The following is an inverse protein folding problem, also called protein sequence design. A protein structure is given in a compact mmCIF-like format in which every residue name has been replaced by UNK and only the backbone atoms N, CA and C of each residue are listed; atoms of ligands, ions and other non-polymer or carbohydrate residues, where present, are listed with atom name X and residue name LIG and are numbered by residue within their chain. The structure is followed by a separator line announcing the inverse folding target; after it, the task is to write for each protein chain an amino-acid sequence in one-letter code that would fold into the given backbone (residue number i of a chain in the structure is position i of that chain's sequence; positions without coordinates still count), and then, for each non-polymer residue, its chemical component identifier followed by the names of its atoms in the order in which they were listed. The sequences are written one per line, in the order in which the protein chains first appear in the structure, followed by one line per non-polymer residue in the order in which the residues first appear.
data_IF_807167507200
#
_entry.id   IF_807167507200
#
_cell.length_a   1.000
_cell.length_b   1.000
_cell.length_c   1.000
_cell.angle_alpha   90.00
_cell.angle_beta   90.00
_cell.angle_gamma   90.00
#
_symmetry.space_group_name_H-M   'P 1'
#
loop_
_entity.id
_entity.type
_entity.pdbx_description
1 polymer ?
#
# COMPACT_ATOMS: atom_id res chain seq x y z
N UNK A 1 -15.61 10.92 8.79
CA UNK A 1 -14.19 10.89 8.59
C UNK A 1 -13.68 11.66 7.80
N UNK A 2 -12.65 12.71 8.04
CA UNK A 2 -11.77 13.74 6.49
C UNK A 2 -12.07 12.52 5.56
N UNK A 3 -12.76 13.03 4.52
CA UNK A 3 -12.07 13.07 3.04
C UNK A 3 -10.81 12.86 2.58
N UNK A 4 -9.61 13.59 3.57
CA UNK A 4 -8.29 13.24 3.14
C UNK A 4 -7.94 12.15 3.95
N UNK A 5 -8.25 12.06 5.08
CA UNK A 5 -8.29 10.36 5.49
C UNK A 5 -8.37 9.66 4.94
N UNK A 6 -9.96 9.31 3.93
CA UNK A 6 -9.90 8.37 3.63
C UNK A 6 -8.76 8.10 2.47
N UNK A 7 -8.59 8.88 1.58
CA UNK A 7 -7.87 9.02 0.27
C UNK A 7 -6.31 8.44 0.97
N UNK A 8 -5.95 8.65 1.95
CA UNK A 8 -4.67 8.71 1.85
C UNK A 8 -4.63 7.27 3.13
N UNK A 9 -5.34 7.12 3.66
CA UNK A 9 -5.50 5.44 3.91
C UNK A 9 -5.94 4.60 3.21
N UNK A 10 -6.72 4.84 2.12
CA UNK A 10 -7.21 4.05 0.94
C UNK A 10 -6.06 3.62 0.17
N UNK A 11 -5.04 4.39 -0.48
CA UNK A 11 -3.66 4.49 -0.73
C UNK A 11 -2.85 3.79 -0.38
N UNK A 12 -2.49 3.55 1.03
CA UNK A 12 -1.76 2.61 1.56
C UNK A 12 -2.38 1.18 1.51
N UNK A 13 -3.85 1.20 2.02
CA UNK A 13 -4.02 -0.16 2.03
C UNK A 13 -4.16 -1.00 0.64
N UNK A 14 -4.42 -0.10 -0.61
CA UNK A 14 -3.90 -0.50 -1.80
C UNK A 14 -3.05 -1.23 -1.93
N UNK A 15 -1.75 -0.52 -1.65
CA UNK A 15 -0.41 -0.67 -1.61
C UNK A 15 -0.20 -1.77 -0.48
N UNK A 16 -0.54 -2.39 -0.16
CA UNK A 16 -0.46 -3.46 0.60
C UNK A 16 -1.20 -4.34 0.05
N UNK A 17 -2.11 -4.68 0.20
CA UNK A 17 -2.97 -5.47 -1.04
C UNK A 17 -1.86 -5.61 -1.97
N UNK A 18 -1.58 -5.01 -2.96
CA UNK A 18 -1.03 -5.10 -3.88
C UNK A 18 0.28 -6.01 -3.63
N UNK A 19 1.42 -5.46 -2.40
CA UNK A 19 2.20 -6.14 -2.24
C UNK A 19 1.78 -7.34 -1.64
N UNK A 20 0.86 -7.52 -1.11
CA UNK A 20 0.69 -9.15 -0.20
C UNK A 20 0.43 -10.22 -1.61
N UNK A 21 -0.42 -9.47 -2.44
CA UNK A 21 -0.34 -10.59 -3.69
C UNK A 21 0.82 -10.74 -4.72
N UNK A 22 1.31 -9.65 -4.45
CA UNK A 22 2.50 -10.05 -5.45
C UNK A 22 3.82 -11.20 -4.21
N UNK A 23 3.79 -10.84 -2.74
CA UNK A 23 4.47 -11.65 -2.03
C UNK A 23 3.80 -13.26 -2.18
N UNK A 24 2.88 -13.12 -2.30
CA UNK A 24 1.85 -14.72 -2.59
C UNK A 24 2.68 -15.23 -3.66
N UNK A 25 2.68 -14.31 -4.54
CA UNK A 25 3.16 -14.93 -6.13
C UNK A 25 4.86 -15.00 -6.03
N UNK A 26 5.08 -14.81 -4.83
CA UNK A 26 6.86 -14.72 -4.86
C UNK A 26 7.26 -16.06 -3.86
N UNK A 27 8.34 -16.76 -4.19
CA UNK A 27 8.59 -18.08 -3.55
C UNK A 27 9.39 -17.41 -2.67
N UNK A 28 9.30 -17.83 -1.11
CA UNK A 28 10.06 -17.05 0.33
C UNK A 28 11.76 -17.26 0.15
N UNK A 29 12.08 -17.56 -0.96
CA UNK A 29 13.42 -18.02 -1.25
C UNK A 29 14.44 -17.07 -2.37
N UNK A 30 14.66 -16.07 -1.45
CA UNK A 30 15.82 -15.68 -2.44
C UNK A 30 17.30 -16.22 -2.36
N UNK A 31 18.12 -16.20 -3.59
CA UNK A 31 19.51 -16.62 -3.45
C UNK A 31 19.91 -15.29 -2.63
N UNK A 32 20.99 -15.71 -1.64
CA UNK A 32 21.58 -14.92 -1.23
C UNK A 32 21.59 -13.49 -1.61
N UNK A 33 21.40 -12.24 -1.48
CA UNK A 33 21.98 -10.90 -2.05
C UNK A 33 23.32 -10.25 -1.03
N UNK A 34 23.89 -9.97 -1.88
CA UNK A 34 25.15 -9.74 -1.67
C UNK A 34 25.26 -8.60 -0.45
N UNK A 35 25.62 -8.94 0.84
CA UNK A 35 26.23 -8.64 2.12
C UNK A 35 26.54 -6.94 1.11
N UNK A 36 25.17 -5.91 1.33
CA UNK A 36 25.66 -4.52 1.57
C UNK A 36 26.16 -4.08 2.75
N UNK A 37 27.00 -3.22 2.34
CA UNK A 37 28.06 -2.69 3.20
C UNK A 37 27.43 -2.10 4.30
N UNK A 38 27.18 -2.18 5.84
CA UNK A 38 26.87 -1.00 6.96
C UNK A 38 26.79 0.56 6.41
N UNK A 39 25.49 0.72 5.87
CA UNK A 39 25.13 2.11 6.23
C UNK A 39 25.24 3.08 7.41
N UNK A 40 25.68 3.58 8.15
CA UNK A 40 26.00 4.29 9.20
C UNK A 40 25.06 5.32 9.07
N UNK A 41 23.83 4.96 9.27
CA UNK A 41 22.57 5.95 9.41
C UNK A 41 22.30 5.73 10.72
N UNK A 42 21.96 7.24 11.15
CA UNK A 42 21.25 7.58 12.46
C UNK A 42 19.92 6.81 12.65
N UNK A 43 20.41 6.12 13.66
CA UNK A 43 18.91 5.58 14.24
C UNK A 43 17.70 6.02 14.84
N UNK A 44 17.94 7.59 15.07
CA UNK A 44 16.97 8.37 15.58
C UNK A 44 16.40 9.44 14.42
N UNK A 45 17.17 9.19 12.87
CA UNK A 45 16.38 10.38 11.86
C UNK A 45 15.13 10.21 11.81
N UNK A 46 14.48 9.31 11.90
CA UNK A 46 12.81 9.32 12.12
C UNK A 46 12.07 10.50 13.22
N UNK A 47 12.67 9.88 14.50
CA UNK A 47 12.51 10.99 15.25
C UNK A 47 12.73 11.87 15.11
N UNK A 48 14.17 12.38 15.05
CA UNK A 48 14.43 13.98 14.75
C UNK A 48 13.11 14.25 13.36
N UNK A 49 13.00 13.89 12.44
CA UNK A 49 11.89 13.81 11.44
C UNK A 49 10.73 14.30 11.92
N UNK A 50 10.07 13.47 13.18
CA UNK A 50 8.92 13.57 14.23
C UNK A 50 9.01 14.92 14.50
N UNK A 51 10.19 15.54 14.60
CA UNK A 51 10.02 16.20 16.07
C UNK A 51 10.24 17.41 15.65
N UNK A 52 10.66 17.64 14.15
CA UNK A 52 11.06 18.67 12.95
C UNK A 52 9.74 19.66 13.28
N UNK A 53 9.57 20.77 12.94
CA UNK A 53 8.71 21.75 12.69
C UNK A 53 8.43 21.75 11.35
N UNK A 54 9.38 21.71 10.37
CA UNK A 54 9.40 21.34 8.96
C UNK A 54 10.43 20.55 8.46
N UNK A 55 9.73 19.29 7.80
CA UNK A 55 11.21 18.55 7.10
C UNK A 55 10.40 17.56 6.09
N UNK A 56 11.24 17.43 4.50
CA UNK A 56 10.56 16.97 3.74
C UNK A 56 11.42 15.11 3.68
N UNK A 57 11.60 14.52 4.87
CA UNK A 57 11.86 13.47 5.44
C UNK A 57 10.93 12.62 4.91
N UNK A 58 9.19 12.78 5.28
CA UNK A 58 8.07 11.93 4.75
C UNK A 58 7.84 11.93 3.56
N UNK A 59 7.96 13.33 2.69
CA UNK A 59 7.78 13.11 1.14
C UNK A 59 8.91 12.08 0.97
N UNK A 60 10.10 12.30 0.99
CA UNK A 60 11.28 11.73 0.19
C UNK A 60 11.67 10.35 1.14
N UNK A 61 11.20 9.72 1.83
CA UNK A 61 10.93 8.44 2.55
C UNK A 61 9.60 7.74 2.44
N UNK A 62 8.31 8.80 2.55
CA UNK A 62 7.70 7.71 2.77
C UNK A 62 6.36 8.66 1.80
N UNK A 63 6.60 8.85 0.94
CA UNK A 63 5.97 9.26 -0.54
C UNK A 63 4.19 10.10 0.22
N UNK A 64 4.69 10.78 1.43
CA UNK A 64 3.64 11.56 1.90
C UNK A 64 4.03 12.33 2.68
N UNK A 65 3.12 13.36 2.86
CA UNK A 65 3.12 15.02 4.37
C UNK A 65 3.31 14.24 5.31
N UNK A 66 3.75 14.99 6.34
CA UNK A 66 3.51 14.65 8.08
C UNK A 66 2.34 14.36 8.39
N UNK A 67 1.42 15.28 8.01
CA UNK A 67 0.26 15.35 8.73
C UNK A 67 -0.41 14.20 7.93
N UNK A 68 -0.54 13.72 6.95
CA UNK A 68 -1.08 12.64 5.96
C UNK A 68 -0.77 11.05 6.73
N UNK A 69 0.75 11.17 7.18
CA UNK A 69 1.54 9.88 8.03
C UNK A 69 0.56 10.07 9.38
N UNK A 70 0.58 10.84 10.13
CA UNK A 70 -0.14 11.25 11.28
C UNK A 70 -1.31 10.58 11.11
N UNK A 71 -2.52 11.17 10.06
CA UNK A 71 -3.74 10.77 9.90
C UNK A 71 -3.50 9.02 9.85
N UNK A 72 -2.55 8.08 8.76
CA UNK A 72 -2.40 7.25 8.87
C UNK A 72 -2.53 6.32 10.14
N UNK A 73 -1.18 6.61 10.64
CA UNK A 73 -1.05 6.18 12.10
C UNK A 73 -2.39 6.47 13.02
N UNK A 74 -2.94 7.18 13.18
CA UNK A 74 -4.50 7.29 13.65
C UNK A 74 -5.30 5.57 13.73
N UNK A 75 -5.92 6.16 12.17
CA UNK A 75 -6.70 4.92 11.29
C UNK A 75 -5.65 3.31 11.82
N UNK A 76 -4.39 3.28 11.46
CA UNK A 76 -3.63 1.82 12.33
C UNK A 76 -3.53 1.77 13.42
N UNK A 77 -3.52 2.87 14.03
CA UNK A 77 -3.90 2.93 16.07
C UNK A 77 -4.91 1.84 16.13
N UNK A 78 -6.23 2.50 15.69
CA UNK A 78 -7.83 2.62 15.78
C UNK A 78 -7.73 0.89 15.61
N UNK A 79 -7.32 0.24 14.51
CA UNK A 79 -7.54 -1.25 13.73
C UNK A 79 -6.87 -2.32 14.21
N UNK A 80 -5.96 -1.34 14.95
CA UNK A 80 -4.61 -2.58 15.57
C UNK A 80 -5.32 -3.44 16.91
N UNK A 81 -4.89 -4.66 16.88
CA UNK A 81 -5.97 -5.29 18.06
C UNK A 81 -4.84 -5.57 19.30
N UNK A 82 -3.60 -5.25 18.80
CA UNK A 82 -2.97 -5.72 20.38
C UNK A 82 -1.86 -4.34 20.17
N UNK A 83 -1.35 -3.24 21.14
CA UNK A 83 -0.74 -2.43 21.13
C UNK A 83 0.63 -2.96 21.84
N UNK A 84 1.91 -2.48 20.75
CA UNK A 84 2.68 -2.77 21.99
C UNK A 84 3.05 -2.01 23.06
N UNK A 85 3.80 -2.80 24.13
CA UNK A 85 3.71 -2.89 25.55
C UNK A 85 4.61 -1.67 25.76
N UNK A 86 4.41 -1.44 26.98
CA UNK A 86 4.56 0.31 26.77
C UNK A 86 6.11 0.18 27.34
N UNK A 87 6.91 -1.50 27.03
CA UNK A 87 8.72 -1.28 27.30
C UNK A 87 8.89 -1.59 26.12
N UNK A 88 8.17 -1.48 24.96
CA UNK A 88 8.45 -1.98 23.52
C UNK A 88 9.49 -1.00 22.78
N UNK A 89 10.78 -1.39 22.88
CA UNK A 89 11.39 -0.86 22.05
C UNK A 89 11.44 0.25 20.75
N UNK A 90 10.47 -0.51 20.13
CA UNK A 90 10.25 0.10 18.61
C UNK A 90 8.54 0.39 19.07
N UNK A 91 7.86 1.82 19.22
CA UNK A 91 6.70 2.24 19.61
C UNK A 91 5.94 2.22 18.23
N UNK A 92 4.82 1.59 18.01
CA UNK A 92 3.74 1.73 17.28
C UNK A 92 4.04 2.37 15.75
N UNK A 93 4.06 3.76 16.22
CA UNK A 93 4.25 4.91 15.51
C UNK A 93 5.47 4.79 14.29
N UNK A 94 6.53 3.63 15.36
CA UNK A 94 7.56 3.59 14.17
C UNK A 94 7.54 2.28 13.16
N UNK A 95 6.28 1.54 13.66
CA UNK A 95 6.07 0.43 12.95
C UNK A 95 5.27 0.60 11.82
N UNK A 96 4.90 1.62 12.29
CA UNK A 96 3.84 2.18 10.79
C UNK A 96 4.92 2.88 9.90
N UNK A 97 5.50 3.41 10.23
CA UNK A 97 7.06 4.40 9.73
C UNK A 97 7.67 3.64 8.43
N UNK A 98 7.71 1.82 9.38
CA UNK A 98 8.52 1.14 8.53
C UNK A 98 8.14 0.52 7.35
N UNK A 99 6.67 0.06 8.03
CA UNK A 99 5.81 -0.82 6.98
C UNK A 99 5.80 -0.08 6.08
N UNK A 100 4.63 1.94 6.11
CA UNK A 100 4.93 2.89 5.24
C UNK A 100 6.35 2.82 4.10
N UNK A 101 7.17 2.94 4.74
CA UNK A 101 8.97 2.90 4.36
C UNK A 101 8.76 1.78 3.19
N UNK A 102 8.34 0.75 3.34
CA UNK A 102 8.78 -0.63 2.78
C UNK A 102 7.82 -1.02 1.35
N UNK A 103 6.73 -0.24 1.57
CA UNK A 103 5.72 -0.08 0.72
C UNK A 103 5.75 1.24 -0.44
N UNK A 104 6.54 2.20 0.18
CA UNK A 104 6.92 4.09 -0.74
C UNK A 104 7.86 3.19 -1.69
N UNK A 105 9.22 2.43 -1.11
CA UNK A 105 10.23 2.48 -1.47
C UNK A 105 10.48 1.04 -2.53
N UNK A 106 9.84 0.22 -2.62
CA UNK A 106 9.81 -0.70 -3.50
C UNK A 106 10.90 -1.87 -3.13
N UNK A 107 11.08 -2.04 -1.77
CA UNK A 107 12.44 -2.93 -2.06
C UNK A 107 12.79 -3.74 -1.00
N UNK A 108 13.40 -4.86 -0.46
CA UNK A 108 13.48 -5.96 -0.02
C UNK A 108 13.03 -5.35 1.78
N UNK A 109 12.59 -6.10 2.66
CA UNK A 109 12.16 -5.77 3.90
C UNK A 109 13.09 -5.68 5.07
N UNK A 110 15.01 -5.84 4.46
CA UNK A 110 15.52 -5.58 4.99
C UNK A 110 16.09 -4.27 4.92
N UNK A 111 16.07 -3.42 3.72
CA UNK A 111 16.56 -2.03 3.64
C UNK A 111 15.67 -1.18 4.03
N UNK A 112 14.26 -1.63 4.50
CA UNK A 112 13.77 -0.75 5.17
C UNK A 112 13.81 -0.37 6.66
N UNK A 113 14.17 -1.58 7.33
CA UNK A 113 14.79 -1.08 8.58
C UNK A 113 15.76 -0.38 8.80
N UNK A 114 17.22 -0.17 8.25
CA UNK A 114 18.08 0.29 8.15
C UNK A 114 17.94 1.82 8.50
N UNK A 115 17.11 2.74 7.87
CA UNK A 115 16.80 3.88 7.92
C UNK A 115 15.69 4.28 9.31
N UNK A 116 15.75 3.26 9.92
CA UNK A 116 15.13 3.18 11.31
C UNK A 116 15.54 2.90 12.61
N UNK A 117 16.66 2.32 11.98
CA UNK A 117 17.75 1.21 13.02
C UNK A 117 16.67 -0.16 13.92
N UNK A 118 16.03 -0.34 12.64
CA UNK A 118 15.56 -1.41 13.36
C UNK A 118 16.54 -2.69 12.63
N UNK A 119 16.52 -3.88 13.77
CA UNK A 119 17.11 -4.94 12.74
C UNK A 119 16.79 -5.64 11.79
N UNK A 120 17.02 -6.51 11.22
CA UNK A 120 16.59 -6.97 10.08
C UNK A 120 15.48 -8.01 10.81
N UNK A 121 15.48 -8.87 11.73
CA UNK A 121 14.53 -9.94 12.19
C UNK A 121 13.47 -9.42 12.70
N UNK A 122 13.64 -7.91 12.87
CA UNK A 122 12.32 -7.06 13.83
C UNK A 122 11.98 -6.38 12.44
N UNK A 123 12.49 -5.92 11.73
CA UNK A 123 11.54 -5.65 10.45
C UNK A 123 10.87 -6.41 9.43
N UNK A 124 10.71 -7.43 9.47
CA UNK A 124 10.41 -8.77 8.74
C UNK A 124 9.17 -8.82 9.97
N UNK A 125 8.98 -8.93 10.62
CA UNK A 125 7.94 -8.85 11.65
C UNK A 125 7.26 -8.24 11.81
N UNK A 126 7.74 -6.87 12.09
CA UNK A 126 6.76 -5.89 11.79
C UNK A 126 6.29 -5.44 10.32
N UNK A 127 6.61 -5.46 10.02
CA UNK A 127 6.50 -5.41 8.36
C UNK A 127 5.31 -6.08 8.21
N UNK A 128 5.07 -7.45 8.42
CA UNK A 128 4.03 -8.62 8.16
C UNK A 128 3.17 -8.27 9.14
N UNK A 129 3.44 -8.04 10.51
CA UNK A 129 2.16 -7.78 11.31
C UNK A 129 1.35 -6.49 10.87
N UNK A 130 1.70 -5.06 10.66
CA UNK A 130 1.22 -4.39 9.62
C UNK A 130 0.79 -4.79 8.70
N UNK A 131 1.10 -5.00 7.61
CA UNK A 131 0.60 -5.42 6.60
C UNK A 131 -1.03 -6.43 7.00
N UNK A 132 -0.82 -7.27 8.08
CA UNK A 132 -1.71 -8.21 8.26
C UNK A 132 -2.98 -6.86 9.06
N UNK A 133 -2.90 -5.61 9.72
CA UNK A 133 -3.72 -4.82 9.99
C UNK A 133 -4.06 -4.36 8.53
N UNK A 134 -3.25 -3.62 7.88
CA UNK A 134 -4.03 -2.91 6.58
C UNK A 134 -5.03 -3.84 5.95
N UNK A 135 -4.30 -4.74 5.25
CA UNK A 135 -5.00 -6.25 5.10
C UNK A 135 -6.76 -6.04 5.65
N UNK A 136 -6.69 -6.14 7.17
CA UNK A 136 -7.88 -6.30 7.67
C UNK A 136 -8.97 -5.21 7.63
N UNK A 137 -8.40 -3.61 7.11
CA UNK A 137 -8.98 -2.64 6.81
C UNK A 137 -9.57 -2.23 5.70
N UNK A 138 -8.70 -3.34 4.63
CA UNK A 138 -9.36 -3.09 3.07
C UNK A 138 -10.93 -3.21 3.16
N UNK A 139 -11.50 -3.91 3.19
CA UNK A 139 -12.87 -3.65 3.39
C UNK A 139 -13.91 -2.72 3.99
N UNK A 140 -13.29 -2.02 4.64
CA UNK A 140 -13.52 -0.70 5.35
C UNK A 140 -13.33 0.25 4.19
N UNK A 141 -12.02 0.29 3.57
CA UNK A 141 -11.87 1.76 2.63
C UNK A 141 -11.90 1.43 1.20
N UNK A 142 -11.53 0.46 0.93
CA UNK A 142 -11.27 0.01 -0.76
C UNK A 142 -12.80 -0.49 -0.80
N UNK A 143 -14.31 0.07 -0.55
CA UNK A 143 -15.44 -0.50 -1.48
C UNK A 143 -16.09 0.45 -2.82
N UNK A 144 -16.82 -0.24 -3.12
CA UNK A 144 -17.44 0.88 -3.72
C UNK A 144 -18.68 1.51 -3.69
N UNK A 145 -19.17 2.62 -4.06
CA UNK A 145 -20.05 3.51 -3.24
C UNK A 145 -21.43 2.96 -2.95
N UNK A 146 -21.72 3.20 -1.81
CA UNK A 146 -23.19 3.14 -1.05
C UNK A 146 -24.26 3.53 -2.22
N UNK A 147 -25.41 2.93 -1.81
CA UNK A 147 -26.48 4.06 -2.91
C UNK A 147 -26.76 5.65 -2.43
N UNK A 148 -26.33 5.96 -0.97
CA UNK A 148 -26.64 6.91 -0.11
C UNK A 148 -24.99 7.26 -1.07
N UNK A 149 -24.10 7.04 -1.01
CA UNK A 149 -22.93 7.92 -1.86
C UNK A 149 -22.88 7.87 -3.16
N UNK A 150 -24.17 7.83 -3.59
CA UNK A 150 -24.08 7.57 -5.66
C UNK A 150 -24.33 9.06 -5.97
N UNK A 151 -24.87 9.70 -5.46
CA UNK A 151 -25.00 10.60 -5.78
C UNK A 151 -24.30 11.64 -5.90
N UNK A 152 -23.38 11.94 -4.84
CA UNK A 152 -22.48 12.47 -4.49
C UNK A 152 -20.83 12.40 -5.39
N UNK A 153 -21.17 10.45 -5.77
CA UNK A 153 -19.75 10.87 -6.45
C UNK A 153 -20.26 11.32 -8.09
N UNK A 154 -21.82 10.69 -8.37
CA UNK A 154 -21.47 11.32 -9.88
C UNK A 154 -21.64 12.89 -9.85
N UNK A 155 -21.96 13.96 -8.93
CA UNK A 155 -22.25 14.83 -9.13
C UNK A 155 -20.51 15.33 -9.28
N UNK A 156 -19.73 14.69 -8.00
CA UNK A 156 -18.37 15.10 -8.09
C UNK A 156 -17.61 14.73 -9.42
N UNK A 157 -17.77 13.72 -10.30
CA UNK A 157 -17.53 13.10 -11.56
C UNK A 157 -18.16 14.15 -12.55
N UNK A 158 -19.45 14.62 -12.74
CA UNK A 158 -19.82 15.43 -13.67
C UNK A 158 -19.14 17.15 -13.21
N UNK A 159 -18.72 17.55 -12.10
CA UNK A 159 -17.97 18.40 -11.87
C UNK A 159 -16.35 18.41 -12.40
N UNK A 160 -15.91 17.49 -12.70
CA UNK A 160 -14.38 16.93 -12.81
C UNK A 160 -14.37 16.54 -14.32
N UNK A 161 -15.19 16.16 -15.09
CA UNK A 161 -14.89 15.65 -15.99
C UNK A 161 -16.13 16.31 -17.21
N UNK A 162 -16.91 16.75 -16.25
CA UNK A 162 -18.11 16.81 -17.47
C UNK A 162 -19.17 16.04 -17.54
N UNK A 163 -18.94 14.21 -17.55
CA UNK A 163 -19.68 13.20 -17.76
C UNK A 163 -20.60 12.75 -16.73
N UNK A 164 -22.21 12.60 -16.98
CA UNK A 164 -23.29 12.55 -15.59
C UNK A 164 -22.97 10.96 -15.68
N UNK A 165 -23.66 10.41 -14.32
CA UNK A 165 -23.84 9.05 -14.27
C UNK A 165 -22.45 8.20 -14.24
N UNK A 166 -21.43 9.30 -13.91
CA UNK A 166 -20.27 8.31 -13.76
C UNK A 166 -19.80 7.80 -12.04
N UNK A 167 -19.54 6.98 -12.13
CA UNK A 167 -19.64 6.91 -10.22
C UNK A 167 -18.21 5.84 -9.94
N UNK A 168 -17.34 6.21 -11.05
CA UNK A 168 -15.68 5.46 -11.08
C UNK A 168 -15.20 5.44 -12.58
N UNK A 169 -13.60 5.71 -11.91
CA UNK A 169 -12.75 5.67 -13.11
C UNK A 169 -12.24 4.29 -12.76
N UNK A 170 -11.67 3.58 -14.30
CA UNK A 170 -11.34 2.37 -14.15
C UNK A 170 -10.08 2.16 -15.10
N UNK A 171 -8.92 1.74 -14.51
CA UNK A 171 -7.77 1.63 -14.87
C UNK A 171 -6.84 0.34 -14.65
N UNK A 172 -6.14 -0.66 -15.57
CA UNK A 172 -5.32 -1.54 -15.53
C UNK A 172 -3.74 -1.08 -15.35
N UNK A 173 -2.96 -1.57 -14.76
CA UNK A 173 -1.37 -1.94 -14.98
C UNK A 173 -0.79 -3.03 -14.94
N UNK A 174 0.38 -3.17 -15.32
CA UNK A 174 1.41 -4.48 -15.40
C UNK A 174 2.45 -3.49 -14.18
N UNK A 175 2.51 -4.12 -13.01
CA UNK A 175 3.32 -4.07 -12.55
C UNK A 175 4.69 -5.49 -12.29
N UNK A 176 5.79 -5.20 -12.35
CA UNK A 176 6.91 -5.72 -12.90
C UNK A 176 7.03 -6.57 -11.80
N UNK A 177 7.22 -8.11 -11.65
CA UNK A 177 7.85 -8.58 -10.30
C UNK A 177 9.20 -9.53 -10.88
N UNK A 178 9.62 -10.13 -9.87
CA UNK A 178 10.91 -10.39 -9.16
C UNK A 178 10.16 -11.96 -10.24
N UNK A 179 10.96 -12.31 -11.08
CA UNK A 179 10.53 -14.20 -11.16
C UNK A 179 10.23 -15.35 -10.51
N UNK A 180 9.06 -15.30 -10.40
CA UNK A 180 8.41 -16.64 -9.55
C UNK A 180 9.24 -17.26 -10.41
N UNK A 181 9.60 -18.73 -9.44
CA UNK A 181 10.12 -20.24 -9.32
C UNK A 181 8.73 -20.94 -10.38
N UNK A 182 8.14 -20.82 -9.90
CA UNK A 182 6.60 -21.05 -10.74
C UNK A 182 6.23 -19.74 -11.43
N UNK A 183 7.08 -19.94 -12.87
CA UNK A 183 6.73 -18.54 -13.86
C UNK A 183 5.57 -18.89 -14.64
N UNK A 184 5.14 -19.99 -14.52
CA UNK A 184 3.57 -20.28 -15.58
C UNK A 184 2.07 -19.10 -15.40
N UNK A 185 1.83 -18.67 -16.20
CA UNK A 185 1.46 -17.53 -15.88
C UNK A 185 0.92 -16.13 -15.91
N UNK A 186 2.66 -15.88 -15.08
CA UNK A 186 2.94 -14.61 -14.37
C UNK A 186 3.71 -13.67 -15.69
N UNK A 187 3.91 -14.45 -17.02
CA UNK A 187 4.69 -13.79 -17.91
C UNK A 187 3.27 -12.72 -18.45
N UNK A 188 3.52 -11.35 -18.53
CA UNK A 188 2.63 -10.56 -18.98
C UNK A 188 2.64 -10.54 -20.87
N UNK A 189 1.67 -9.80 -21.34
CA UNK A 189 2.21 -9.67 -23.14
C UNK A 189 3.14 -8.87 -23.25
N UNK A 190 3.70 -8.26 -22.14
CA UNK A 190 5.08 -7.49 -22.56
C UNK A 190 6.50 -8.51 -22.71
N UNK A 191 6.08 -9.77 -21.98
CA UNK A 191 7.42 -10.73 -22.11
C UNK A 191 8.10 -10.13 -20.82
N UNK A 192 7.70 -9.91 -19.80
CA UNK A 192 8.35 -9.70 -18.74
C UNK A 192 7.29 -10.59 -17.65
N UNK A 193 7.97 -11.05 -16.29
CA UNK A 193 6.73 -11.72 -15.18
C UNK A 193 6.20 -10.31 -14.63
N UNK A 194 4.91 -9.94 -14.18
CA UNK A 194 4.47 -9.11 -13.50
C UNK A 194 3.04 -9.41 -13.16
N UNK A 195 2.61 -8.54 -12.21
CA UNK A 195 0.93 -8.80 -11.18
C UNK A 195 -0.02 -7.80 -12.80
N UNK A 196 -1.05 -8.18 -12.83
CA UNK A 196 -2.06 -7.48 -13.49
C UNK A 196 -2.99 -6.70 -12.89
N UNK A 197 -3.19 -5.52 -12.29
CA UNK A 197 -3.64 -4.48 -11.31
C UNK A 197 -4.71 -3.63 -12.13
N UNK A 198 -5.91 -4.11 -12.00
CA UNK A 198 -7.17 -2.96 -11.76
C UNK A 198 -7.52 -2.13 -10.48
N UNK A 199 -7.76 -0.74 -10.65
CA UNK A 199 -7.89 0.13 -9.99
C UNK A 199 -8.96 0.45 -10.37
N UNK A 200 -10.92 0.92 -9.72
CA UNK A 200 -11.23 1.66 -9.29
C UNK A 200 -11.27 3.21 -8.85
N UNK A 201 -10.99 3.90 -9.58
CA UNK A 201 -10.73 5.31 -8.17
C UNK A 201 -12.04 6.27 -8.51
N UNK A 202 -12.75 6.90 -7.27
CA UNK A 202 -13.86 8.07 -7.08
C UNK A 202 -13.14 9.16 -8.04
N UNK A 203 -14.21 10.31 -7.88
CA UNK A 203 -13.67 11.86 -8.64
C UNK A 203 -12.39 12.28 -7.36
N UNK A 204 -11.93 11.90 -6.44
CA UNK A 204 -11.15 12.68 -5.55
C UNK A 204 -9.75 11.74 -5.28
N UNK A 205 -9.90 10.85 -6.48
CA UNK A 205 -8.83 9.98 -6.58
C UNK A 205 -8.68 9.03 -5.39
N UNK A 206 -9.37 8.50 -4.57
CA UNK A 206 -9.92 7.06 -3.78
C UNK A 206 -9.97 5.91 -4.43
N UNK A 207 -8.90 5.36 -3.63
CA UNK A 207 -9.43 3.78 -4.75
C UNK A 207 -10.46 2.77 -3.94
N UNK A 208 -11.75 2.63 -4.47
CA UNK A 208 -12.93 2.35 -4.39
C UNK A 208 -12.91 0.78 -4.53
N UNK A 209 -12.33 0.17 -5.74
CA UNK A 209 -12.18 -1.46 -6.07
C UNK A 209 -10.47 -1.79 -6.33
N UNK A 210 -9.95 -3.19 -6.00
CA UNK A 210 -8.65 -3.37 -6.46
C UNK A 210 -9.21 -5.15 -6.91
N UNK A 211 -8.29 -5.38 -7.97
CA UNK A 211 -8.18 -6.54 -8.57
C UNK A 211 -6.79 -6.60 -8.54
N UNK A 212 -6.29 -7.96 -8.53
CA UNK A 212 -4.74 -8.59 -8.92
C UNK A 212 -4.72 -9.80 -9.28
N UNK A 213 -4.37 -10.15 -10.48
CA UNK A 213 -4.03 -11.41 -10.72
C UNK A 213 -2.69 -11.57 -12.01
N UNK A 214 -2.17 -12.73 -12.20
CA UNK A 214 -1.24 -12.77 -12.55
C UNK A 214 -1.28 -11.91 -13.81
N UNK A 215 0.26 -11.89 -14.56
CA UNK A 215 0.26 -10.71 -15.28
C UNK A 215 -0.07 -11.24 -16.98
N UNK A 216 -0.40 -13.22 -17.34
CA UNK A 216 -0.63 -13.07 -18.37
C UNK A 216 -2.18 -13.01 -18.22
N UNK A 217 -3.10 -12.68 -17.34
CA UNK A 217 -4.58 -12.57 -17.33
C UNK A 217 -4.87 -11.50 -18.71
N UNK A 218 -5.46 -11.01 -19.41
CA UNK A 218 -6.22 -10.02 -20.37
C UNK A 218 -6.92 -9.10 -19.51
N UNK A 219 -7.44 -7.70 -19.90
CA UNK A 219 -8.18 -7.07 -18.82
C UNK A 219 -9.36 -8.02 -19.03
N UNK A 220 -10.04 -8.28 -20.09
CA UNK A 220 -11.28 -8.82 -19.59
C UNK A 220 -11.71 -9.84 -18.34
N UNK A 221 -10.74 -10.92 -18.82
CA UNK A 221 -10.83 -11.87 -17.69
C UNK A 221 -10.25 -11.36 -16.02
N UNK A 222 -9.33 -10.45 -16.10
CA UNK A 222 -9.33 -9.41 -15.04
C UNK A 222 -11.01 -8.84 -14.83
N UNK A 223 -11.34 -8.09 -15.25
CA UNK A 223 -12.76 -7.53 -15.15
C UNK A 223 -13.70 -8.36 -14.89
N UNK A 224 -13.71 -9.96 -15.16
CA UNK A 224 -14.86 -10.64 -15.09
C UNK A 224 -14.18 -11.12 -14.05
N UNK A 225 -13.72 -10.97 -13.21
CA UNK A 225 -13.14 -11.80 -11.71
C UNK A 225 -13.23 -10.68 -10.93
N UNK A 226 -13.57 -9.29 -11.46
CA UNK A 226 -13.44 -8.44 -10.06
C UNK A 226 -14.50 -8.26 -9.21
N UNK A 227 -14.76 -7.29 -8.11
CA UNK A 227 -15.85 -7.28 -7.67
C UNK A 227 -16.91 -6.46 -8.26
N UNK A 228 -16.10 -5.69 -8.74
CA UNK A 228 -16.91 -4.58 -9.37
C UNK A 228 -17.85 -5.29 -10.69
N UNK A 229 -17.65 -5.86 -11.35
CA UNK A 229 -18.70 -6.66 -12.56
C UNK A 229 -19.99 -7.17 -11.35
N UNK A 230 -19.70 -7.73 -9.88
CA UNK A 230 -20.63 -8.35 -9.36
C UNK A 230 -21.62 -6.76 -8.35
N UNK A 231 -21.05 -5.89 -8.53
CA UNK A 231 -21.93 -4.47 -7.69
C UNK A 231 -23.04 -4.60 -8.73
#
# INVERSE_FOLDING_TARGET
MDKRTVVVVCAVVASACATAAAVAAGDKRGHGSERCRVSTFSSTTFEQALEAKETDWFRKKLRCDKASFLLIYRAIYAACPQKPAANAKHKLIKRVALVMYYLAQGGQMDQAGMPLGISHTRSVVYINEMLDVLCSMDTRYICMPTEQELESVELGFEGVTGFRNVVGAIDGTLVPIQRPKDFEGWYCRKMFPAVNVQAVVDHVGSFRSLSICAGSNNDQSLWNGSAVKKW
#
